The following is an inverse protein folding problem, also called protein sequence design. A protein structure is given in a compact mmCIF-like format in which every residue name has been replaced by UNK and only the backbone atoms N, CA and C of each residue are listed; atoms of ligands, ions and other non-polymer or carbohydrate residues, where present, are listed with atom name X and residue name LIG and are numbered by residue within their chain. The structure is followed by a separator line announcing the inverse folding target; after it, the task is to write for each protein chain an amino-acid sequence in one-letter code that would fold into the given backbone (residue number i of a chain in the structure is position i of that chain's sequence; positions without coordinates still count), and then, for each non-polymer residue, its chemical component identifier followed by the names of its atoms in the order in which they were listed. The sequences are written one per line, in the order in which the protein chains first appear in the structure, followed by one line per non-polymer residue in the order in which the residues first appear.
data_IF_027921413260
#
_entry.id   IF_027921413260
#
_cell.length_a   1.000
_cell.length_b   1.000
_cell.length_c   1.000
_cell.angle_alpha   90.00
_cell.angle_beta   90.00
_cell.angle_gamma   90.00
#
_symmetry.space_group_name_H-M   'P 1'
#
loop_
_entity.id
_entity.type
_entity.pdbx_description
1 polymer ?
#
# COMPACT_ATOMS: atom_id res chain seq x y z
N UNK A 1 2.87 -14.75 37.19
CA UNK A 1 2.77 -13.49 36.44
C UNK A 1 3.99 -13.19 35.75
N UNK A 2 3.20 -13.41 33.94
CA UNK A 2 4.43 -13.72 32.75
C UNK A 2 4.95 -12.15 33.04
N UNK A 3 6.18 -12.42 32.33
CA UNK A 3 7.28 -11.18 32.15
C UNK A 3 6.53 -10.40 31.16
N UNK A 4 6.95 -9.19 31.38
CA UNK A 4 6.70 -8.28 30.15
C UNK A 4 7.67 -7.95 29.75
N UNK A 5 7.41 -8.36 28.65
CA UNK A 5 8.79 -8.65 27.17
C UNK A 5 8.99 -6.96 26.29
N UNK A 6 9.55 -6.15 26.24
CA UNK A 6 9.77 -4.78 25.95
C UNK A 6 9.45 -5.23 24.27
N UNK A 7 8.40 -4.42 24.16
CA UNK A 7 8.01 -3.71 22.55
C UNK A 7 8.63 -3.02 21.75
N UNK A 8 9.69 -3.22 21.53
CA UNK A 8 10.42 -2.08 20.51
C UNK A 8 9.01 -1.69 18.81
N UNK A 9 8.70 -0.46 19.48
CA UNK A 9 7.98 -0.20 18.38
C UNK A 9 8.61 -0.14 16.80
N UNK A 10 7.97 -0.91 16.24
CA UNK A 10 8.01 -1.37 14.35
C UNK A 10 7.81 -0.32 14.08
N UNK A 11 8.01 0.86 14.07
CA UNK A 11 6.95 2.04 13.33
C UNK A 11 7.83 3.44 12.60
N UNK A 12 8.92 3.32 13.01
CA UNK A 12 10.29 3.89 12.52
C UNK A 12 9.96 3.92 10.54
N UNK A 13 9.48 3.26 10.37
CA UNK A 13 9.21 2.84 8.45
C UNK A 13 8.87 4.02 7.95
N UNK A 14 7.49 4.85 8.50
CA UNK A 14 6.85 5.40 8.14
C UNK A 14 7.12 6.49 6.95
N UNK A 15 8.35 7.68 7.64
CA UNK A 15 8.14 8.59 6.90
C UNK A 15 9.43 9.01 6.59
N UNK A 16 10.40 7.90 6.59
CA UNK A 16 11.68 7.95 5.43
C UNK A 16 11.49 7.50 4.34
N UNK A 17 10.23 7.40 3.39
CA UNK A 17 10.75 6.81 2.15
C UNK A 17 10.15 7.89 1.68
N UNK A 18 8.99 8.81 2.18
CA UNK A 18 8.69 9.85 1.07
C UNK A 18 9.93 11.44 1.37
N UNK A 19 10.65 11.51 2.25
CA UNK A 19 11.20 12.56 2.60
C UNK A 19 12.91 12.08 2.24
N UNK A 20 13.23 11.41 1.83
CA UNK A 20 14.24 10.60 0.79
C UNK A 20 14.14 10.94 -0.22
N UNK A 21 12.71 10.80 -1.30
CA UNK A 21 12.38 10.99 -2.62
C UNK A 21 12.53 12.92 -2.93
N UNK A 22 12.64 13.66 -2.08
CA UNK A 22 12.93 14.97 -2.19
C UNK A 22 13.84 15.63 -2.03
N UNK A 23 14.82 14.74 -1.58
CA UNK A 23 16.28 15.23 -0.84
C UNK A 23 17.36 15.31 -2.40
N UNK A 24 16.38 14.36 -3.31
CA UNK A 24 17.12 14.02 -4.34
C UNK A 24 17.34 14.81 -6.03
N UNK A 25 16.71 15.82 -5.60
CA UNK A 25 16.32 16.72 -7.06
C UNK A 25 16.82 18.46 -6.01
N UNK A 26 17.88 18.61 -6.25
CA UNK A 26 18.46 20.15 -5.86
C UNK A 26 20.19 19.99 -6.92
N UNK A 27 20.26 18.92 -7.51
CA UNK A 27 21.29 19.22 -8.73
C UNK A 27 20.76 19.98 -9.91
N UNK A 28 21.05 20.97 -10.08
CA UNK A 28 20.81 21.72 -11.11
C UNK A 28 21.70 20.92 -12.34
N UNK A 29 21.76 19.70 -12.52
CA UNK A 29 22.76 19.05 -14.18
C UNK A 29 21.98 20.17 -15.29
N UNK A 30 22.94 21.33 -15.77
CA UNK A 30 22.41 21.91 -16.60
C UNK A 30 22.35 21.40 -17.90
N UNK A 31 21.34 21.75 -18.77
CA UNK A 31 20.84 21.30 -19.88
C UNK A 31 22.19 20.97 -21.03
N UNK A 32 23.04 21.80 -20.93
CA UNK A 32 24.17 21.94 -21.78
C UNK A 32 25.20 20.78 -21.51
N UNK A 33 25.19 19.79 -20.41
CA UNK A 33 26.40 18.66 -20.42
C UNK A 33 25.90 17.42 -21.03
N UNK A 34 24.45 17.43 -21.79
CA UNK A 34 24.09 16.32 -22.08
C UNK A 34 24.33 16.19 -23.51
N UNK A 35 24.20 17.36 -24.23
CA UNK A 35 24.47 17.54 -25.70
C UNK A 35 25.85 17.53 -26.24
N UNK A 36 26.95 17.44 -25.27
CA UNK A 36 28.23 17.64 -25.74
C UNK A 36 28.97 16.02 -25.91
N UNK A 37 28.33 14.79 -25.03
CA UNK A 37 29.12 13.93 -25.54
C UNK A 37 28.96 12.86 -26.47
N UNK A 38 28.53 13.21 -27.94
CA UNK A 38 27.96 12.69 -28.90
C UNK A 38 28.90 13.14 -29.87
N UNK A 39 29.85 13.73 -30.11
CA UNK A 39 30.41 14.58 -31.35
C UNK A 39 32.16 14.70 -30.87
N UNK A 40 32.69 13.97 -30.21
CA UNK A 40 34.34 14.00 -30.27
C UNK A 40 34.79 12.06 -30.87
N UNK A 41 34.54 11.72 -32.04
CA UNK A 41 34.93 11.11 -32.62
C UNK A 41 35.85 11.52 -33.79
N UNK A 42 36.59 12.42 -33.87
CA UNK A 42 37.42 12.96 -34.94
C UNK A 42 38.57 12.57 -34.52
N UNK A 43 40.07 12.46 -35.29
CA UNK A 43 41.09 12.58 -35.77
C UNK A 43 41.90 12.77 -34.33
N UNK A 44 42.90 11.48 -34.29
CA UNK A 44 44.04 11.18 -34.09
C UNK A 44 45.12 10.77 -34.74
N UNK A 45 46.26 11.66 -35.40
CA UNK A 45 46.92 10.61 -36.33
C UNK A 45 48.13 10.55 -36.02
N UNK A 46 48.64 8.96 -36.29
CA UNK A 46 50.24 8.58 -36.11
C UNK A 46 50.55 7.62 -35.26
N UNK A 47 50.37 6.41 -35.22
CA UNK A 47 51.29 5.36 -34.77
C UNK A 47 50.99 4.54 -35.71
N UNK A 48 52.56 4.34 -36.16
CA UNK A 48 52.68 3.41 -37.34
C UNK A 48 52.75 1.78 -36.94
N UNK A 49 51.90 1.40 -38.09
CA UNK A 49 51.83 -0.51 -37.48
C UNK A 49 52.80 -0.94 -38.39
N UNK A 50 53.35 -1.39 -38.21
CA UNK A 50 54.25 -2.69 -39.29
C UNK A 50 53.54 -3.86 -38.27
N UNK A 51 52.80 -4.90 -39.66
CA UNK A 51 52.79 -6.25 -39.70
C UNK A 51 51.53 -6.93 -38.74
N UNK A 52 50.65 -6.66 -38.46
CA UNK A 52 49.26 -7.00 -38.05
C UNK A 52 48.00 -8.02 -39.29
N UNK A 53 48.89 -7.99 -39.76
CA UNK A 53 48.32 -9.14 -40.95
C UNK A 53 47.40 -10.11 -40.11
N UNK A 54 46.55 -9.90 -39.53
CA UNK A 54 45.75 -11.10 -39.06
C UNK A 54 44.12 -11.20 -39.15
N UNK A 55 44.16 -11.43 -40.66
CA UNK A 55 42.77 -12.33 -40.50
C UNK A 55 41.22 -11.43 -39.93
N UNK A 56 40.42 -10.61 -40.57
CA UNK A 56 39.20 -10.94 -40.34
C UNK A 56 38.63 -11.58 -39.24
N UNK A 57 38.12 -10.69 -38.16
CA UNK A 57 37.65 -11.23 -37.16
C UNK A 57 36.53 -9.96 -37.06
N UNK A 58 35.67 -10.06 -38.01
CA UNK A 58 34.70 -8.93 -37.86
C UNK A 58 34.12 -9.34 -36.22
N UNK A 59 34.24 -8.23 -35.45
CA UNK A 59 33.26 -8.46 -33.89
C UNK A 59 32.12 -8.25 -34.64
N UNK A 60 31.12 -8.90 -34.70
CA UNK A 60 29.65 -8.77 -34.77
C UNK A 60 29.58 -7.10 -33.71
N UNK A 61 29.16 -6.24 -33.89
CA UNK A 61 28.85 -5.16 -32.96
C UNK A 61 27.77 -5.70 -32.55
N UNK A 62 27.73 -6.15 -30.75
CA UNK A 62 26.45 -6.52 -30.29
C UNK A 62 24.92 -5.93 -30.85
N UNK A 63 24.34 -6.34 -31.94
CA UNK A 63 23.48 -5.96 -32.49
C UNK A 63 22.24 -5.40 -31.15
N UNK A 64 21.82 -3.69 -31.26
CA UNK A 64 21.46 -3.73 -30.16
C UNK A 64 19.56 -4.08 -30.64
N UNK A 65 19.35 -4.68 -29.75
CA UNK A 65 17.20 -5.06 -30.96
C UNK A 65 16.41 -4.65 -30.30
N UNK A 66 16.59 -3.83 -29.65
CA UNK A 66 15.82 -2.14 -29.01
C UNK A 66 16.01 -0.83 -29.72
N UNK A 67 16.73 -0.63 -30.34
CA UNK A 67 17.26 0.62 -31.05
C UNK A 67 16.16 1.41 -31.63
N UNK A 68 15.34 0.59 -32.27
CA UNK A 68 14.35 1.31 -32.78
C UNK A 68 13.08 0.99 -31.80
N UNK A 69 13.20 0.29 -30.66
CA UNK A 69 11.47 0.12 -29.93
C UNK A 69 10.85 1.24 -29.06
N UNK A 70 10.28 2.11 -29.42
CA UNK A 70 9.66 3.31 -28.64
C UNK A 70 10.17 4.27 -29.89
N UNK A 71 10.52 4.64 -30.96
CA UNK A 71 10.93 5.45 -31.73
C UNK A 71 9.49 6.64 -31.99
N UNK A 72 8.63 5.10 -32.63
CA UNK A 72 7.45 5.57 -33.25
C UNK A 72 6.31 5.97 -32.28
N UNK A 73 6.61 5.88 -30.78
CA UNK A 73 6.07 5.81 -29.85
C UNK A 73 6.23 7.32 -29.45
N UNK A 74 7.37 8.21 -29.84
CA UNK A 74 7.59 9.19 -29.25
C UNK A 74 7.80 10.06 -30.63
N UNK A 75 7.48 9.67 -31.35
CA UNK A 75 7.34 10.51 -32.89
C UNK A 75 5.73 10.75 -32.66
N UNK A 76 4.63 9.82 -32.05
CA UNK A 76 3.43 10.13 -31.75
C UNK A 76 3.28 11.10 -30.84
N UNK A 77 3.89 11.57 -30.10
CA UNK A 77 3.97 11.95 -28.65
C UNK A 77 4.44 13.31 -29.00
N UNK A 78 5.42 13.69 -30.01
CA UNK A 78 5.91 14.90 -30.79
C UNK A 78 4.85 15.58 -31.74
N UNK A 79 4.14 14.65 -32.16
CA UNK A 79 3.00 15.47 -33.12
C UNK A 79 1.66 15.56 -32.34
N UNK A 80 1.15 15.07 -31.40
CA UNK A 80 0.11 15.15 -30.67
C UNK A 80 0.62 16.38 -29.62
N UNK A 81 1.54 17.03 -29.42
CA UNK A 81 2.60 17.51 -28.51
C UNK A 81 1.54 18.30 -27.22
N UNK A 82 1.07 19.42 -28.70
CA UNK A 82 0.03 19.96 -27.66
C UNK A 82 -1.70 19.60 -27.65
N UNK A 83 -1.86 18.53 -27.95
CA UNK A 83 -2.92 18.02 -27.27
C UNK A 83 -2.96 17.16 -25.73
N UNK A 84 -1.81 16.43 -26.48
CA UNK A 84 -1.20 15.79 -24.79
C UNK A 84 -0.84 16.74 -23.28
N UNK A 85 -0.54 18.01 -24.04
CA UNK A 85 -0.28 19.23 -22.39
C UNK A 85 -2.08 19.26 -22.54
N UNK A 86 -2.81 19.77 -23.11
CA UNK A 86 -4.20 20.18 -22.83
C UNK A 86 -4.53 18.80 -21.84
N UNK A 87 -4.65 17.74 -22.48
CA UNK A 87 -5.35 16.50 -21.40
C UNK A 87 -4.55 16.64 -20.36
N UNK A 88 -3.22 16.85 -20.53
CA UNK A 88 -2.56 16.18 -18.91
C UNK A 88 -3.06 17.54 -18.20
N UNK A 89 -2.61 18.59 -18.78
CA UNK A 89 -3.21 19.74 -17.54
C UNK A 89 -4.65 19.73 -17.10
N UNK A 90 -5.53 19.19 -18.08
CA UNK A 90 -6.79 18.91 -17.58
C UNK A 90 -7.18 17.84 -16.52
N UNK A 91 -6.09 16.34 -16.72
CA UNK A 91 -6.18 15.69 -16.03
C UNK A 91 -5.78 16.03 -14.43
N UNK A 92 -4.76 16.92 -14.84
CA UNK A 92 -4.01 17.14 -13.12
C UNK A 92 -5.08 18.02 -12.25
N UNK A 93 -5.58 19.05 -13.17
CA UNK A 93 -6.81 19.99 -12.44
C UNK A 93 -8.00 19.29 -12.21
N UNK A 94 -8.38 18.16 -12.36
CA UNK A 94 -9.71 17.01 -12.40
C UNK A 94 -9.22 15.61 -11.57
N UNK A 95 -7.74 15.77 -11.20
CA UNK A 95 -6.92 14.54 -10.51
C UNK A 95 -8.21 14.60 -9.15
N UNK A 96 -8.83 13.63 -9.17
CA UNK A 96 -9.57 13.28 -7.52
C UNK A 96 -8.73 12.16 -6.76
N UNK A 97 -8.72 12.07 -5.63
CA UNK A 97 -8.17 11.31 -4.66
C UNK A 97 -8.09 9.78 -4.86
N UNK A 98 -8.55 8.98 -5.93
CA UNK A 98 -8.91 7.99 -6.55
C UNK A 98 -7.72 6.70 -6.37
N UNK A 99 -6.64 6.66 -5.48
CA UNK A 99 -5.70 6.00 -5.42
C UNK A 99 -6.01 4.59 -5.30
N UNK A 100 -5.41 3.31 -5.91
CA UNK A 100 -5.65 2.20 -5.03
C UNK A 100 -6.78 1.29 -5.24
N UNK A 101 -7.28 0.18 -5.35
CA UNK A 101 -8.17 -0.53 -5.12
C UNK A 101 -9.62 -0.07 -5.04
N UNK A 102 -10.72 -0.09 -5.68
CA UNK A 102 -11.96 0.24 -5.80
C UNK A 102 -12.75 0.16 -4.60
N UNK A 103 -12.67 -0.89 -3.44
CA UNK A 103 -12.99 -0.77 -2.00
C UNK A 103 -11.92 0.16 -1.15
N UNK A 104 -11.18 0.31 -1.57
CA UNK A 104 -10.33 1.16 -1.21
C UNK A 104 -10.53 2.55 -0.68
N UNK A 105 -10.79 2.99 -2.10
CA UNK A 105 -11.37 4.77 -2.76
C UNK A 105 -12.64 4.39 -1.93
N UNK A 106 -13.48 4.00 -2.12
CA UNK A 106 -14.82 4.14 -1.20
C UNK A 106 -14.80 4.05 0.35
N UNK A 107 -13.29 3.42 0.63
CA UNK A 107 -13.32 3.40 2.24
C UNK A 107 -12.64 4.79 2.58
N UNK A 108 -11.81 5.65 1.48
CA UNK A 108 -11.19 6.84 1.79
C UNK A 108 -12.02 7.44 1.64
N UNK A 109 -13.20 7.93 1.07
CA UNK A 109 -14.25 8.89 0.65
C UNK A 109 -15.19 8.45 1.75
N UNK A 110 -15.41 7.47 1.83
CA UNK A 110 -16.52 7.56 3.52
C UNK A 110 -15.65 8.08 4.56
N UNK A 111 -14.48 7.92 5.05
CA UNK A 111 -13.33 8.45 6.27
C UNK A 111 -13.57 9.89 5.84
N UNK A 112 -12.94 9.91 4.94
CA UNK A 112 -13.34 12.19 4.85
C UNK A 112 -14.59 12.53 4.82
N UNK A 113 -15.44 12.23 4.30
CA UNK A 113 -17.23 12.67 4.29
C UNK A 113 -17.06 12.49 5.45
N UNK A 114 -16.78 11.45 6.59
CA UNK A 114 -17.22 11.71 7.89
C UNK A 114 -16.77 13.12 8.59
N UNK A 115 -15.22 12.80 8.55
CA UNK A 115 -14.55 14.22 9.40
C UNK A 115 -15.07 15.65 8.54
N UNK A 116 -15.06 15.65 7.59
CA UNK A 116 -15.93 16.71 6.91
C UNK A 116 -17.30 17.08 7.69
N UNK A 117 -18.20 15.94 7.44
CA UNK A 117 -19.11 16.46 8.23
C UNK A 117 -19.28 16.74 9.68
N UNK A 118 -17.99 16.21 10.26
CA UNK A 118 -17.92 16.34 11.82
C UNK A 118 -17.22 17.94 12.15
N UNK A 119 -16.61 17.73 10.97
CA UNK A 119 -15.95 19.45 10.81
C UNK A 119 -16.91 21.46 10.52
N UNK A 120 -18.26 20.36 10.04
CA UNK A 120 -19.40 21.18 9.76
C UNK A 120 -20.31 21.17 10.87
N UNK A 121 -20.64 20.15 11.74
CA UNK A 121 -21.26 19.64 12.96
C UNK A 121 -20.38 20.79 13.98
N UNK A 122 -19.27 20.46 14.47
CA UNK A 122 -18.28 20.95 15.64
C UNK A 122 -18.43 22.70 14.98
N UNK A 123 -18.11 23.13 13.92
CA UNK A 123 -18.32 24.49 13.41
C UNK A 123 -16.74 24.82 13.91
N UNK A 124 -16.09 24.15 13.26
CA UNK A 124 -14.41 24.87 13.58
C UNK A 124 -14.35 25.15 12.19
N UNK A 125 -13.60 26.14 12.23
CA UNK A 125 -13.09 27.07 11.67
C UNK A 125 -11.60 26.60 10.59
N UNK A 126 -11.54 25.83 9.38
CA UNK A 126 -10.16 25.18 8.63
C UNK A 126 -9.90 26.02 7.59
N UNK A 127 -8.74 26.25 7.99
CA UNK A 127 -7.49 26.87 6.79
C UNK A 127 -8.01 26.38 5.64
N UNK A 128 -8.04 26.72 4.19
CA UNK A 128 -7.96 26.04 3.19
C UNK A 128 -6.95 25.24 2.94
N UNK A 129 -6.19 26.08 2.85
CA UNK A 129 -4.39 25.92 2.69
C UNK A 129 -3.52 24.99 4.12
N UNK A 130 -4.14 25.13 5.00
CA UNK A 130 -3.01 23.98 5.96
C UNK A 130 -4.20 23.22 6.72
N UNK A 131 -5.32 22.91 6.51
CA UNK A 131 -6.28 22.12 6.31
C UNK A 131 -6.64 22.20 8.34
N UNK A 132 -7.31 21.12 8.59
CA UNK A 132 -8.28 20.73 10.37
C UNK A 132 -6.96 20.58 10.75
N UNK A 133 -7.07 21.28 12.12
CA UNK A 133 -5.98 21.26 13.32
C UNK A 133 -5.90 20.09 13.76
N UNK A 134 -4.51 19.08 13.99
CA UNK A 134 -4.41 18.36 14.55
C UNK A 134 -5.12 17.71 15.68
N UNK A 135 -5.55 19.18 16.53
CA UNK A 135 -6.24 18.41 17.92
C UNK A 135 -7.41 18.04 17.48
N UNK A 136 -7.95 18.74 16.52
CA UNK A 136 -9.64 18.24 16.00
C UNK A 136 -9.42 17.28 15.53
N UNK A 137 -8.70 16.65 15.04
CA UNK A 137 -8.59 15.25 14.33
C UNK A 137 -8.76 14.28 15.55
N UNK A 138 -7.66 14.97 16.61
CA UNK A 138 -8.05 13.83 17.65
C UNK A 138 -9.22 13.67 18.49
N UNK A 139 -9.85 14.76 18.51
CA UNK A 139 -11.49 14.71 18.99
C UNK A 139 -12.25 14.32 18.20
N UNK A 140 -11.92 13.95 17.03
CA UNK A 140 -12.56 13.45 16.04
C UNK A 140 -12.77 11.96 16.12
N UNK A 141 -11.52 11.24 16.11
CA UNK A 141 -11.08 9.83 16.63
C UNK A 141 -11.82 9.45 18.38
N UNK A 142 -11.76 9.94 18.86
CA UNK A 142 -12.31 9.90 19.62
C UNK A 142 -13.70 10.02 20.05
N UNK A 143 -14.05 10.69 19.29
CA UNK A 143 -15.85 11.12 19.55
C UNK A 143 -16.24 9.76 18.51
N UNK A 144 -15.73 9.63 17.13
CA UNK A 144 -16.31 8.28 16.08
C UNK A 144 -16.14 6.84 16.75
N UNK A 145 -14.60 6.73 17.68
CA UNK A 145 -14.67 5.41 18.27
C UNK A 145 -15.79 4.82 18.79
N UNK A 146 -16.54 6.18 20.12
CA UNK A 146 -17.57 6.08 20.32
C UNK A 146 -18.89 6.07 19.63
N UNK A 147 -19.16 5.96 18.18
CA UNK A 147 -20.53 5.41 17.33
C UNK A 147 -19.95 4.87 16.70
N UNK A 148 -18.87 4.40 16.30
CA UNK A 148 -19.08 3.49 15.24
C UNK A 148 -19.10 1.92 15.73
N UNK A 149 -20.34 1.40 15.47
CA UNK A 149 -20.65 0.24 15.22
C UNK A 149 -20.02 -0.65 14.51
N UNK A 150 -19.64 -2.10 14.89
CA UNK A 150 -18.93 -3.38 13.91
C UNK A 150 -20.34 -3.45 13.28
N UNK A 151 -19.58 -3.94 11.70
CA UNK A 151 -20.77 -4.48 11.07
C UNK A 151 -20.76 -6.09 10.96
N UNK A 152 -20.21 -6.70 12.10
CA UNK A 152 -20.14 -8.40 12.90
C UNK A 152 -21.37 -8.06 14.10
N UNK A 153 -22.51 -9.29 13.87
CA UNK A 153 -23.67 -8.87 14.96
C UNK A 153 -22.70 -8.98 15.97
N UNK A 154 -22.02 -10.01 16.07
CA UNK A 154 -21.64 -10.78 17.78
C UNK A 154 -20.42 -10.23 18.28
N UNK A 155 -19.67 -9.26 17.25
CA UNK A 155 -18.53 -8.57 18.13
C UNK A 155 -18.90 -7.18 18.56
N UNK A 156 -18.23 -7.08 20.03
CA UNK A 156 -18.85 -5.94 21.08
C UNK A 156 -18.17 -4.53 20.53
N UNK A 157 -16.93 -4.53 19.67
CA UNK A 157 -16.05 -3.13 19.38
C UNK A 157 -15.53 -3.13 18.35
N UNK A 158 -15.88 -2.38 17.21
CA UNK A 158 -14.60 -2.31 16.43
C UNK A 158 -12.80 -2.98 16.92
N UNK A 159 -12.36 -2.99 15.33
CA UNK A 159 -10.81 -3.35 15.27
C UNK A 159 -10.07 -2.41 15.62
N UNK A 160 -9.25 -2.43 16.70
CA UNK A 160 -8.01 -1.05 16.46
C UNK A 160 -7.52 -0.97 14.79
N UNK A 161 -7.35 -1.97 14.44
CA UNK A 161 -6.34 -1.78 12.44
C UNK A 161 -7.54 -1.23 12.01
N UNK A 162 -8.72 -1.20 11.81
CA UNK A 162 -9.72 -0.65 11.04
C UNK A 162 -9.51 1.04 11.69
N UNK A 163 -9.73 1.32 12.57
CA UNK A 163 -9.19 2.89 13.39
C UNK A 163 -7.98 3.07 12.77
N UNK A 164 -7.18 2.62 12.96
CA UNK A 164 -5.51 2.66 12.45
C UNK A 164 -5.21 2.97 10.77
N UNK A 165 -5.93 2.26 10.08
CA UNK A 165 -6.31 2.34 8.36
C UNK A 165 -7.15 3.69 8.04
N UNK A 166 -8.25 4.00 9.19
CA UNK A 166 -9.48 5.10 9.19
C UNK A 166 -8.37 6.18 9.08
N UNK A 167 -7.45 6.23 9.77
CA UNK A 167 -6.32 7.34 10.23
C UNK A 167 -5.37 7.22 9.43
N UNK A 168 -5.10 6.59 8.66
CA UNK A 168 -3.95 6.43 7.63
C UNK A 168 -5.03 7.18 6.10
N UNK A 169 -6.02 6.75 5.97
CA UNK A 169 -6.93 7.00 4.39
C UNK A 169 -7.20 8.60 4.87
N UNK A 170 -7.47 9.51 6.25
CA UNK A 170 -8.05 10.75 6.51
C UNK A 170 -6.61 11.53 6.23
N UNK A 171 -5.35 11.10 6.90
CA UNK A 171 -3.99 11.49 6.35
C UNK A 171 -3.90 11.89 4.88
N UNK A 172 -3.72 10.79 4.54
CA UNK A 172 -3.39 10.69 2.60
C UNK A 172 -4.39 11.88 1.98
N UNK A 173 -5.86 12.11 2.79
CA UNK A 173 -6.57 12.73 1.59
C UNK A 173 -7.08 14.30 2.12
N UNK A 174 -5.99 14.27 3.56
CA UNK A 174 -5.67 15.94 3.87
C UNK A 174 -4.81 16.17 3.38
N UNK A 175 -3.88 15.39 2.92
CA UNK A 175 -2.23 15.75 2.48
C UNK A 175 -2.50 16.22 0.52
N UNK A 176 -3.59 15.41 0.25
CA UNK A 176 -3.72 15.42 -0.99
C UNK A 176 -4.15 16.95 -1.49
N UNK A 177 -5.62 17.27 -0.25
CA UNK A 177 -6.77 18.43 -0.38
C UNK A 177 -5.88 19.48 -0.16
N UNK A 178 -4.46 19.54 1.12
CA UNK A 178 -4.41 20.67 1.60
C UNK A 178 -2.57 20.66 1.30
N UNK A 179 -1.79 21.42 0.52
CA UNK A 179 -0.78 21.02 0.37
C UNK A 179 0.41 21.55 1.24
N UNK A 180 -0.28 22.25 2.25
CA UNK A 180 0.63 22.38 3.43
C UNK A 180 0.77 22.14 4.85
N UNK A 181 -0.06 20.48 4.95
CA UNK A 181 -0.62 19.84 6.04
C UNK A 181 0.07 18.96 6.19
N UNK A 182 0.87 19.14 7.24
CA UNK A 182 1.82 17.78 8.18
C UNK A 182 1.28 17.71 9.61
N UNK A 183 1.15 16.60 9.65
CA UNK A 183 1.00 15.79 10.92
C UNK A 183 2.46 15.87 11.90
N UNK A 184 2.76 16.78 12.88
CA UNK A 184 3.82 16.84 13.88
C UNK A 184 3.70 15.46 14.37
N UNK A 185 5.18 15.10 14.37
CA UNK A 185 5.13 13.28 15.55
C UNK A 185 5.00 13.47 16.64
N UNK A 186 4.54 14.38 17.30
CA UNK A 186 4.14 14.43 18.55
C UNK A 186 2.77 14.54 18.54
N UNK A 187 1.94 15.00 17.84
CA UNK A 187 0.63 14.65 17.25
C UNK A 187 0.22 13.17 17.64
N UNK A 188 1.16 12.73 16.53
CA UNK A 188 0.95 11.31 15.99
C UNK A 188 1.12 10.31 17.15
N UNK A 189 2.56 10.16 18.22
CA UNK A 189 2.21 9.66 19.05
C UNK A 189 1.01 10.15 20.35
N UNK A 190 0.44 11.36 20.56
CA UNK A 190 -0.94 11.32 21.19
C UNK A 190 -2.01 10.27 20.79
N UNK A 191 -2.03 10.38 19.10
CA UNK A 191 -3.07 9.75 18.66
C UNK A 191 -2.87 8.16 18.51
N UNK A 192 -1.23 7.68 19.04
CA UNK A 192 -1.45 6.29 19.01
C UNK A 192 -2.06 6.28 20.75
N UNK A 193 -1.55 6.81 21.81
CA UNK A 193 -1.85 6.41 23.19
C UNK A 193 -3.12 6.63 23.21
N UNK A 194 -4.29 8.23 22.55
CA UNK A 194 -5.53 7.75 22.74
C UNK A 194 -6.41 6.33 22.26
N UNK A 195 -5.71 5.73 20.83
CA UNK A 195 -6.20 4.47 20.49
C UNK A 195 -5.62 3.49 21.31
N UNK A 196 -4.68 3.47 22.14
CA UNK A 196 -4.05 2.22 23.45
C UNK A 196 -5.14 2.84 23.96
N UNK A 197 -5.21 4.28 24.95
CA UNK A 197 -6.73 4.22 25.76
C UNK A 197 -7.85 3.60 25.59
N UNK A 198 -8.70 3.96 24.37
CA UNK A 198 -9.37 3.62 24.12
C UNK A 198 -9.87 1.97 24.26
N UNK A 199 -8.50 1.56 23.85
CA UNK A 199 -8.06 -0.56 24.25
C UNK A 199 -8.30 -0.88 25.05
N UNK A 200 -7.74 -0.25 26.07
CA UNK A 200 -7.70 -0.33 27.28
C UNK A 200 -9.02 0.14 28.29
N UNK A 201 -10.00 0.82 27.60
CA UNK A 201 -11.44 0.84 27.91
C UNK A 201 -12.15 0.08 27.57
N UNK A 202 -11.86 -0.58 26.38
CA UNK A 202 -12.67 -1.87 25.44
C UNK A 202 -13.98 -1.86 24.49
N UNK A 203 -13.47 -0.23 24.47
CA UNK A 203 -14.15 0.34 23.11
C UNK A 203 -13.42 -0.26 21.54
N UNK A 204 -11.94 -0.38 21.68
CA UNK A 204 -11.52 -0.92 20.39
C UNK A 204 -11.20 -2.40 21.27
N UNK A 205 -10.79 -3.74 20.06
CA UNK A 205 -10.55 -4.58 19.84
C UNK A 205 -9.31 -4.72 19.49
N UNK A 206 -8.20 -5.08 20.44
CA UNK A 206 -6.80 -5.37 19.78
C UNK A 206 -6.83 -6.71 19.30
N UNK A 207 -5.98 -7.07 17.94
CA UNK A 207 -5.38 -8.23 17.23
C UNK A 207 -6.45 -8.56 16.31
N UNK A 208 -6.69 -9.76 15.63
CA UNK A 208 -7.76 -10.06 14.74
C UNK A 208 -8.83 -10.91 15.45
N UNK A 209 -10.24 -10.45 15.62
CA UNK A 209 -11.47 -10.91 15.59
C UNK A 209 -11.69 -11.40 14.60
N UNK A 210 -11.68 -13.54 15.05
CA UNK A 210 -12.10 -14.28 14.85
C UNK A 210 -13.64 -14.82 15.10
N UNK A 211 -14.78 -14.91 14.54
CA UNK A 211 -16.11 -15.35 15.07
C UNK A 211 -15.15 -16.79 15.15
N UNK A 212 -15.68 -17.42 16.30
CA UNK A 212 -15.37 -19.05 16.46
C UNK A 212 -16.11 -19.60 15.84
N UNK A 213 -15.49 -20.11 14.16
CA UNK A 213 -16.41 -20.88 13.25
C UNK A 213 -16.46 -22.26 13.92
N UNK A 214 -17.09 -22.36 15.08
CA UNK A 214 -17.08 -23.39 16.29
C UNK A 214 -18.19 -25.01 15.17
N UNK A 215 -19.21 -24.03 14.53
CA UNK A 215 -19.56 -25.00 14.26
C UNK A 215 -19.18 -25.51 12.64
N UNK A 216 -18.32 -24.60 12.06
CA UNK A 216 -17.96 -25.22 10.71
C UNK A 216 -16.65 -26.83 11.52
N UNK A 217 -15.57 -26.18 12.31
CA UNK A 217 -15.47 -27.50 12.95
C UNK A 217 -15.69 -28.25 13.33
N UNK A 218 -16.86 -28.34 14.54
CA UNK A 218 -17.81 -29.42 14.98
C UNK A 218 -18.21 -30.18 13.57
N UNK A 219 -19.08 -29.63 12.40
CA UNK A 219 -19.82 -30.47 11.62
C UNK A 219 -17.92 -31.25 10.67
N UNK A 220 -17.23 -30.55 10.59
CA UNK A 220 -15.67 -31.22 9.75
C UNK A 220 -15.43 -32.69 10.64
N UNK A 221 -15.41 -32.14 12.08
CA UNK A 221 -14.87 -33.31 13.11
C UNK A 221 -16.51 -34.20 12.57
N UNK A 222 -17.58 -33.88 13.09
CA UNK A 222 -18.51 -35.15 12.67
C UNK A 222 -18.78 -36.11 11.61
N UNK A 223 -18.06 -35.13 10.38
CA UNK A 223 -18.33 -35.83 8.94
C UNK A 223 -16.83 -36.85 9.24
N UNK A 224 -15.77 -36.35 9.36
CA UNK A 224 -14.42 -36.73 9.80
C UNK A 224 -14.86 -38.59 10.43
N UNK A 225 -15.58 -38.21 11.71
CA UNK A 225 -15.74 -39.27 12.63
C UNK A 225 -16.76 -40.61 12.03
N UNK A 226 -17.71 -40.39 11.02
CA UNK A 226 -18.97 -40.90 10.35
C UNK A 226 -18.23 -41.54 9.42
N UNK A 227 -17.20 -40.86 8.71
CA UNK A 227 -16.03 -41.40 7.30
C UNK A 227 -15.34 -42.30 7.88
N UNK A 228 -14.59 -42.38 9.13
CA UNK A 228 -13.74 -43.52 10.06
C UNK A 228 -14.96 -44.88 9.81
N UNK A 229 -16.12 -44.48 10.82
CA UNK A 229 -16.52 -45.34 11.60
C UNK A 229 -17.05 -46.21 9.63
N UNK A 230 -17.55 -45.40 8.93
CA UNK A 230 -17.54 -46.67 7.87
C UNK A 230 -16.70 -47.21 7.21
N UNK A 231 -15.64 -46.21 7.22
CA UNK A 231 -14.54 -47.09 6.47
C UNK A 231 -13.71 -48.42 7.53
N UNK A 232 -13.89 -48.67 9.04
CA UNK A 232 -13.89 -49.16 9.79
C UNK A 232 -14.53 -50.64 9.68
N UNK A 233 -16.04 -50.21 9.48
CA UNK A 233 -16.84 -51.25 9.36
C UNK A 233 -16.80 -51.47 7.82
N UNK A 234 -16.43 -51.18 6.67
CA UNK A 234 -16.23 -51.56 5.64
C UNK A 234 -14.70 -52.86 5.17
N UNK A 235 -14.09 -52.54 5.95
CA UNK A 235 -12.74 -53.48 7.15
C UNK A 235 -12.99 -54.63 7.32
N UNK A 236 -13.97 -54.32 8.48
CA UNK A 236 -14.75 -55.43 9.04
C UNK A 236 -15.04 -56.74 8.34
N UNK A 237 -15.63 -56.19 7.37
CA UNK A 237 -16.59 -57.03 6.56
C UNK A 237 -16.24 -57.60 6.06
N UNK A 238 -15.02 -56.79 5.42
CA UNK A 238 -14.37 -57.36 4.10
C UNK A 238 -13.21 -58.66 5.14
N UNK A 239 -12.54 -58.37 6.14
CA UNK A 239 -12.02 -59.25 6.66
C UNK A 239 -12.85 -60.69 7.47
N UNK A 240 -14.22 -60.74 7.39
CA UNK A 240 -14.76 -61.60 7.89
C UNK A 240 -15.26 -62.59 7.09
N UNK A 241 -15.69 -61.86 5.70
CA UNK A 241 -15.36 -62.84 4.71
C UNK A 241 -14.09 -63.24 3.84
N UNK A 242 -12.53 -63.28 4.29
CA UNK A 242 -11.86 -63.61 4.25
C UNK A 242 -11.05 -64.93 4.95
N UNK A 243 -12.18 -64.55 6.18
CA UNK A 243 -11.78 -65.93 7.19
C UNK A 243 -12.38 -66.99 6.84
N UNK A 244 -13.90 -66.67 6.67
CA UNK A 244 -14.74 -67.71 6.04
C UNK A 244 -14.15 -68.36 4.97
N UNK A 245 -13.63 -67.74 4.01
CA UNK A 245 -13.21 -68.54 2.67
C UNK A 245 -11.61 -69.12 3.36
N UNK A 246 -11.08 -69.03 3.89
CA UNK A 246 -9.88 -69.82 4.69
C UNK A 246 -10.45 -70.74 5.26
N UNK A 247 -11.78 -71.23 5.99
CA UNK A 247 -12.49 -72.25 7.40
C UNK A 247 -12.92 -73.30 6.02
#
# INVERSE_FOLDING_TARGET
MPSNKHYKPKFAYFQSRHSQLFKAKSKSTSLESISSQCWLAEKMPGRRAEDFNSSDQEYDTASNKHARKGFVSIEAMQENMFEDRKRSKNRLREQEHTLGAPGSIDMRGLWLNRLDNYVAISKVIVDKTKGPEPDTLYRFLETIVTHIKSNFKNKPAPQLQTIKNAFRYISSGLLFRHESWQLSKHHAIKIDTLLDALTKEGKLIRGRWSKNQWLGTVLFEKMARAWLEAGLCVIYIIWEQLNLAAA
#
